data_IF_142963710720
#
_entry.id   IF_142963710720
#
_cell.length_a   1.000
_cell.length_b   1.000
_cell.length_c   1.000
_cell.angle_alpha   90.00
_cell.angle_beta   90.00
_cell.angle_gamma   90.00
#
_symmetry.space_group_name_H-M   'P 1'
#
loop_
_entity.id
_entity.type
_entity.pdbx_description
1 polymer ?
#
# COMPACT_ATOMS: atom_id res chain seq x y z
N UNK A 1 26.15 20.55 2.61
CA UNK A 1 25.52 22.27 1.96
C UNK A 1 24.06 22.50 2.68
N UNK A 2 23.26 20.89 2.75
CA UNK A 2 21.93 20.86 3.36
C UNK A 2 22.01 21.25 5.13
N UNK A 3 23.20 20.83 5.60
CA UNK A 3 22.63 20.81 7.49
C UNK A 3 22.77 21.78 7.90
N UNK A 4 22.87 23.56 6.96
CA UNK A 4 22.89 24.79 6.92
C UNK A 4 21.37 25.35 6.58
N UNK A 5 20.81 24.95 6.10
CA UNK A 5 19.20 25.54 5.02
C UNK A 5 18.54 25.84 6.64
N UNK A 6 17.82 26.77 6.13
CA UNK A 6 16.88 27.65 6.75
C UNK A 6 15.74 26.13 6.35
N UNK A 7 14.20 25.60 7.54
CA UNK A 7 13.64 24.61 7.52
C UNK A 7 12.91 25.09 6.59
N UNK A 8 12.53 26.14 6.00
CA UNK A 8 11.78 26.31 5.24
C UNK A 8 12.03 26.51 3.74
N UNK A 9 13.61 26.64 3.22
CA UNK A 9 13.94 26.05 2.55
C UNK A 9 13.83 24.14 2.31
N UNK A 10 14.49 23.94 3.10
CA UNK A 10 14.20 22.23 3.26
C UNK A 10 12.97 21.80 3.38
N UNK A 11 11.99 22.09 3.75
CA UNK A 11 10.09 22.57 3.29
C UNK A 11 9.98 21.96 1.65
N UNK A 12 10.38 23.39 0.96
CA UNK A 12 10.59 23.79 -0.58
C UNK A 12 11.00 22.55 -1.17
N UNK A 13 12.45 21.99 -0.87
CA UNK A 13 13.42 21.22 -1.63
C UNK A 13 12.29 19.75 -1.62
N UNK A 14 11.53 19.51 0.04
CA UNK A 14 11.74 18.01 -0.13
C UNK A 14 10.00 17.72 -0.85
N UNK A 15 9.49 18.82 -0.75
CA UNK A 15 7.95 18.95 -1.47
C UNK A 15 8.13 18.59 -3.06
N UNK A 16 9.09 18.95 -3.69
CA UNK A 16 9.24 18.99 -4.96
C UNK A 16 10.15 17.34 -5.02
N UNK A 17 10.79 16.66 -3.85
CA UNK A 17 11.10 15.14 -4.50
C UNK A 17 9.81 14.07 -4.18
N UNK A 18 10.54 13.55 -5.25
CA UNK A 18 9.72 11.85 -5.12
C UNK A 18 10.04 11.43 -3.24
N UNK A 19 9.42 10.43 -2.92
CA UNK A 19 9.32 9.90 -1.41
C UNK A 19 11.05 8.69 -1.71
N UNK A 20 11.50 8.34 -2.54
CA UNK A 20 12.31 7.97 -2.70
C UNK A 20 14.03 8.75 -2.68
N UNK A 21 13.29 9.58 -3.30
CA UNK A 21 14.74 10.98 -3.38
C UNK A 21 14.78 11.36 -2.15
N UNK A 22 13.84 12.00 -1.45
CA UNK A 22 13.86 12.44 -0.42
C UNK A 22 14.10 11.63 1.25
N UNK A 23 14.10 10.01 1.00
CA UNK A 23 14.28 9.51 1.47
C UNK A 23 15.93 8.71 1.64
N UNK A 24 16.53 9.05 0.49
CA UNK A 24 18.12 9.30 0.05
C UNK A 24 18.60 10.67 0.98
N UNK A 25 18.24 11.38 0.60
CA UNK A 25 18.65 12.87 1.12
C UNK A 25 18.16 12.51 2.82
N UNK A 26 17.01 12.13 3.48
CA UNK A 26 16.95 11.91 4.56
C UNK A 26 18.35 11.12 5.65
N UNK A 27 18.58 9.85 4.60
CA UNK A 27 20.02 8.88 5.27
C UNK A 27 21.06 9.77 5.11
N UNK A 28 21.07 10.64 4.36
CA UNK A 28 22.70 11.84 4.26
C UNK A 28 22.39 12.98 5.37
N UNK A 29 21.18 13.27 5.95
CA UNK A 29 21.24 14.65 6.26
C UNK A 29 19.98 14.53 7.38
N UNK A 30 20.60 14.56 8.73
CA UNK A 30 19.42 14.36 9.93
C UNK A 30 18.29 15.28 10.12
N UNK A 31 18.21 16.49 9.40
CA UNK A 31 17.61 17.46 9.56
C UNK A 31 16.34 17.30 8.41
N UNK A 32 16.70 16.75 7.32
CA UNK A 32 15.69 16.22 6.50
C UNK A 32 15.06 15.08 6.81
N UNK A 33 15.32 14.02 7.75
CA UNK A 33 14.89 12.96 7.86
C UNK A 33 14.28 13.56 8.94
N UNK A 34 14.26 14.74 10.11
CA UNK A 34 13.35 14.72 11.10
C UNK A 34 12.22 15.40 10.57
N UNK A 35 12.49 16.37 9.61
CA UNK A 35 11.16 17.14 8.86
C UNK A 35 10.19 16.12 7.84
N UNK A 36 10.66 15.10 7.34
CA UNK A 36 10.25 14.12 6.59
C UNK A 36 9.16 13.42 7.68
N UNK A 37 9.94 12.89 9.07
CA UNK A 37 8.93 12.42 10.35
C UNK A 37 8.19 12.94 10.13
N UNK A 38 8.26 14.58 10.41
CA UNK A 38 7.19 15.24 11.13
C UNK A 38 5.97 15.74 10.03
N UNK A 39 6.23 15.33 8.81
CA UNK A 39 5.37 15.79 7.66
C UNK A 39 4.71 14.68 7.77
N UNK A 40 5.26 13.54 7.61
CA UNK A 40 4.88 11.88 7.47
C UNK A 40 3.05 12.07 8.82
N UNK A 41 3.81 12.41 9.88
CA UNK A 41 3.06 11.97 11.16
C UNK A 41 1.81 13.29 10.81
N UNK A 42 2.04 14.38 10.31
CA UNK A 42 1.08 15.62 10.11
C UNK A 42 0.18 15.37 9.37
N UNK A 43 0.16 14.19 7.72
CA UNK A 43 -0.82 14.02 7.09
C UNK A 43 -1.41 12.67 7.78
N UNK A 44 -0.60 11.56 7.91
CA UNK A 44 -1.31 11.05 8.94
C UNK A 44 -2.25 11.17 9.88
N UNK A 45 -2.13 12.41 11.06
CA UNK A 45 -3.21 12.80 11.58
C UNK A 45 -4.84 13.39 10.66
N UNK A 46 -4.27 13.83 9.58
CA UNK A 46 -5.40 13.97 8.41
C UNK A 46 -6.43 12.81 8.41
N UNK A 47 -5.36 12.31 7.62
CA UNK A 47 -5.99 10.91 7.28
C UNK A 47 -7.14 10.01 8.33
N UNK A 48 -5.92 9.93 9.42
CA UNK A 48 -6.91 9.27 10.35
C UNK A 48 -7.94 10.00 11.42
N UNK A 49 -8.28 11.47 11.16
CA UNK A 49 -8.96 12.40 11.96
C UNK A 49 -10.61 12.46 10.96
N UNK A 50 -10.14 11.72 9.17
CA UNK A 50 -11.37 11.64 8.61
C UNK A 50 -12.54 11.02 9.28
N UNK A 51 -13.82 11.07 9.38
CA UNK A 51 -14.94 10.33 9.86
C UNK A 51 -15.65 9.57 8.50
N UNK A 52 -14.62 8.42 8.24
CA UNK A 52 -14.78 7.61 7.07
C UNK A 52 -15.39 5.95 7.79
N UNK A 53 -16.67 5.98 7.00
CA UNK A 53 -17.00 4.63 7.47
C UNK A 53 -16.27 3.11 6.89
N UNK A 54 -15.47 3.44 5.82
CA UNK A 54 -15.15 2.09 5.43
C UNK A 54 -13.26 2.97 4.86
N UNK A 55 -12.76 2.69 6.48
CA UNK A 55 -11.09 2.43 6.30
C UNK A 55 -10.65 2.42 5.71
N UNK A 56 -10.50 0.71 5.01
CA UNK A 56 -9.34 0.50 4.47
C UNK A 56 -10.26 1.34 3.07
N UNK A 57 -10.75 1.40 2.22
CA UNK A 57 -11.09 1.77 0.89
C UNK A 57 -10.45 3.56 1.25
N UNK A 58 -11.33 4.20 2.12
CA UNK A 58 -10.45 5.64 2.61
C UNK A 58 -8.75 5.32 2.27
N UNK A 59 -7.86 4.33 3.70
CA UNK A 59 -6.72 4.05 3.17
C UNK A 59 -5.77 4.20 1.57
N UNK A 60 -6.70 3.32 0.85
CA UNK A 60 -5.93 3.38 -0.09
C UNK A 60 -6.09 3.93 -1.32
N UNK A 61 -7.37 5.17 -1.52
CA UNK A 61 -7.77 5.93 -2.28
C UNK A 61 -6.62 7.34 -1.42
N UNK A 62 -6.67 7.63 -0.47
CA UNK A 62 -5.17 8.42 0.41
C UNK A 62 -4.09 7.91 -0.35
N UNK A 63 -3.81 6.97 -0.42
CA UNK A 63 -2.24 6.45 -0.86
C UNK A 63 -2.05 6.32 -2.54
N UNK A 64 -3.20 6.11 -3.31
CA UNK A 64 -3.56 6.57 -4.42
C UNK A 64 -3.25 8.13 -5.32
N UNK A 65 -4.15 8.85 -4.40
CA UNK A 65 -3.91 10.35 -4.58
C UNK A 65 -2.63 10.60 -4.34
N UNK A 66 -1.46 10.87 -3.25
CA UNK A 66 -0.70 11.40 -3.09
C UNK A 66 0.09 10.23 -2.28
N UNK A 67 1.44 10.41 -3.13
CA UNK A 67 2.93 8.77 -2.55
C UNK A 67 3.36 9.62 -1.41
N UNK A 68 3.08 10.98 -0.74
CA UNK A 68 3.77 11.26 0.69
C UNK A 68 2.91 10.49 1.46
N UNK A 69 1.67 10.59 1.39
CA UNK A 69 0.68 10.80 2.19
C UNK A 69 0.79 9.01 2.25
N UNK A 70 0.85 8.50 1.63
CA UNK A 70 0.99 7.02 1.03
C UNK A 70 2.06 6.37 1.84
N UNK A 71 2.91 7.08 2.01
CA UNK A 71 4.45 6.45 2.52
C UNK A 71 4.31 6.59 3.65
N UNK A 72 3.23 7.69 4.65
CA UNK A 72 3.04 8.00 6.13
C UNK A 72 2.21 7.02 6.11
N UNK A 73 0.90 6.59 5.48
CA UNK A 73 0.21 5.07 5.60
C UNK A 73 0.41 4.06 6.08
N UNK A 74 1.76 3.92 5.02
CA UNK A 74 2.16 2.21 4.62
C UNK A 74 3.03 1.91 5.78
N UNK A 75 3.88 3.03 6.90
CA UNK A 75 4.61 3.02 7.45
C UNK A 75 3.83 3.25 8.86
N UNK A 76 2.66 3.18 9.21
CA UNK A 76 1.79 3.25 10.24
C UNK A 76 1.07 2.14 10.53
N UNK A 77 1.78 1.42 11.91
CA UNK A 77 1.31 0.14 12.11
C UNK A 77 -0.15 -0.02 12.17
N UNK A 78 -0.94 0.99 12.65
CA UNK A 78 -2.67 0.68 13.07
C UNK A 78 -2.65 0.40 10.99
N UNK A 79 -2.91 1.45 10.32
CA UNK A 79 -2.65 1.46 9.16
C UNK A 79 -2.39 -0.08 8.32
N UNK A 80 -1.45 -0.38 8.15
CA UNK A 80 -0.96 -1.53 7.68
C UNK A 80 -1.88 -2.60 8.12
N UNK A 81 -2.01 -2.68 9.57
CA UNK A 81 -3.16 -3.73 10.28
C UNK A 81 -4.28 -3.80 9.69
N UNK A 82 -5.11 -2.55 9.38
CA UNK A 82 -6.16 -1.90 8.30
C UNK A 82 -5.84 -3.00 6.68
N UNK A 83 -4.73 -2.27 6.39
CA UNK A 83 -4.65 -3.10 5.07
C UNK A 83 -4.84 -4.77 4.77
N UNK A 84 -3.99 -4.99 5.39
CA UNK A 84 -3.59 -6.50 5.90
C UNK A 84 -4.60 -7.06 5.78
N UNK A 85 -5.07 -6.71 7.17
CA UNK A 85 -6.69 -7.62 7.77
C UNK A 85 -7.89 -7.30 7.51
N UNK A 86 -8.24 -6.23 7.11
CA UNK A 86 -9.56 -5.58 6.04
C UNK A 86 -9.48 -5.30 4.50
N UNK A 87 -8.56 -6.55 4.29
CA UNK A 87 -8.64 -6.23 2.91
C UNK A 87 -9.83 -7.19 2.37
N UNK A 88 -10.69 -6.35 1.06
CA UNK A 88 -11.75 -6.62 0.66
C UNK A 88 -10.86 -8.06 -0.53
N UNK A 89 -12.37 -9.36 -0.34
CA UNK A 89 -12.19 -10.42 -1.25
C UNK A 89 -11.94 -9.79 -2.69
N UNK A 90 -12.73 -8.76 -2.78
CA UNK A 90 -13.28 -8.44 -4.39
C UNK A 90 -12.11 -7.55 -4.41
N UNK A 91 -11.12 -7.23 -3.77
CA UNK A 91 -9.64 -6.43 -3.98
C UNK A 91 -8.39 -7.10 -3.61
N UNK A 92 -8.27 -8.27 -4.44
CA UNK A 92 -6.94 -9.00 -3.76
C UNK A 92 -5.73 -8.71 -3.91
N UNK A 93 -5.47 -8.14 -5.06
CA UNK A 93 -4.41 -7.40 -5.72
C UNK A 93 -3.95 -6.01 -5.40
N UNK A 94 -4.31 -5.52 -4.53
CA UNK A 94 -4.41 -3.32 -3.79
C UNK A 94 -3.01 -3.62 -3.76
N UNK A 95 -2.04 -3.81 -3.39
CA UNK A 95 -0.71 -3.93 -3.30
C UNK A 95 -0.16 -3.27 -4.81
N UNK A 96 -0.70 -4.33 -5.10
CA UNK A 96 -0.29 -4.28 -6.96
C UNK A 96 -0.52 -3.22 -7.64
N UNK A 97 -2.11 -2.94 -7.35
CA UNK A 97 -2.31 -1.49 -8.03
C UNK A 97 -2.03 -0.37 -7.30
N UNK A 98 -1.14 -0.22 -5.91
CA UNK A 98 -0.83 0.68 -5.81
C UNK A 98 0.64 0.81 -6.54
N UNK A 99 1.57 -0.35 -7.28
CA UNK A 99 2.38 -0.53 -7.61
C UNK A 99 2.02 0.64 -9.08
N UNK A 100 1.04 0.34 -9.75
CA UNK A 100 0.49 1.20 -10.66
C UNK A 100 0.54 2.33 -10.82
N UNK A 101 -0.20 2.87 -9.33
CA UNK A 101 -0.33 4.16 -9.40
C UNK A 101 1.13 4.79 -8.63
N UNK A 102 1.86 4.17 -7.66
CA UNK A 102 2.21 5.04 -7.37
C UNK A 102 3.71 4.22 -6.84
N UNK A 103 4.21 3.94 -7.94
CA UNK A 103 5.36 3.06 -8.15
C UNK A 103 6.73 2.92 -6.99
N UNK A 104 6.95 4.78 -6.53
CA UNK A 104 8.05 4.52 -5.92
C UNK A 104 7.60 4.17 -4.37
N UNK A 105 6.15 4.09 -4.34
CA UNK A 105 6.42 3.19 -2.84
C UNK A 105 6.21 1.86 -3.03
N UNK A 106 6.46 0.89 -4.07
CA UNK A 106 6.59 -0.59 -3.78
C UNK A 106 8.14 -0.69 -3.35
N UNK A 107 9.34 -0.28 -2.88
CA UNK A 107 10.12 0.00 -2.56
C UNK A 107 10.14 -0.54 -0.75
N UNK A 108 9.29 0.22 -0.65
CA UNK A 108 8.62 0.54 1.15
C UNK A 108 7.90 -0.65 1.49
N UNK A 109 7.17 -0.92 0.67
CA UNK A 109 6.07 -2.30 0.61
C UNK A 109 7.12 -3.54 0.76
N UNK A 110 7.66 -3.66 -0.02
CA UNK A 110 8.59 -4.92 -0.26
C UNK A 110 9.55 -4.86 0.96
N UNK A 111 9.86 -3.67 1.36
CA UNK A 111 11.10 -4.27 2.44
C UNK A 111 10.24 -4.40 3.49
N UNK A 112 8.97 -4.06 4.05
CA UNK A 112 8.43 -4.50 5.06
C UNK A 112 7.87 -6.55 4.61
N UNK A 113 8.17 -6.74 5.84
CA UNK A 113 7.77 -8.42 5.67
C UNK A 113 6.49 -8.88 5.51
N UNK A 114 5.58 -7.96 6.75
CA UNK A 114 4.26 -8.23 6.98
C UNK A 114 3.38 -8.10 5.50
N UNK A 115 4.20 -7.06 4.69
CA UNK A 115 3.23 -6.76 3.15
C UNK A 115 3.58 -7.97 2.63
N UNK A 116 4.87 -8.41 2.38
CA UNK A 116 5.25 -9.43 1.25
C UNK A 116 4.71 -10.61 1.92
N UNK A 117 4.40 -11.28 2.94
CA UNK A 117 3.41 -12.04 3.12
C UNK A 117 2.16 -12.30 3.30
N UNK A 118 1.50 -11.09 3.05
CA UNK A 118 0.19 -10.55 3.11
C UNK A 118 -0.47 -11.32 1.41
N UNK A 119 0.70 -11.40 0.98
CA UNK A 119 0.89 -11.20 -0.89
C UNK A 119 0.41 -13.03 -1.20
N UNK A 120 0.09 -13.28 -1.95
CA UNK A 120 0.07 -15.17 -2.32
C UNK A 120 1.47 -14.92 -3.09
N UNK A 121 1.20 -16.28 -3.51
CA UNK A 121 2.61 -16.52 -4.68
C UNK A 121 2.77 -16.06 -5.81
N UNK A 122 1.23 -16.21 -6.62
CA UNK A 122 0.86 -16.02 -7.69
C UNK A 122 1.17 -14.08 -7.54
N UNK A 123 0.70 -13.57 -6.92
CA UNK A 123 0.69 -11.99 -6.28
C UNK A 123 2.19 -11.77 -6.36
N UNK A 124 3.08 -12.13 -6.08
CA UNK A 124 4.25 -12.21 -5.68
C UNK A 124 5.16 -12.49 -7.31
N UNK A 125 4.71 -13.81 -7.87
CA UNK A 125 5.29 -13.83 -9.06
C UNK A 125 5.01 -13.17 -9.98
N UNK A 126 3.82 -12.08 -10.07
CA UNK A 126 3.21 -10.95 -10.73
C UNK A 126 4.02 -10.16 -10.75
N UNK A 127 4.36 -9.51 -9.50
CA UNK A 127 4.81 -8.42 -8.98
C UNK A 127 6.74 -8.50 -9.61
N UNK A 128 7.14 -9.35 -9.28
CA UNK A 128 8.43 -9.42 -9.54
C UNK A 128 9.04 -9.85 -11.20
N UNK A 129 7.60 -9.82 -11.86
CA UNK A 129 7.98 -10.45 -13.49
C UNK A 129 7.86 -8.60 -14.00
N UNK A 130 7.15 -7.85 -13.80
CA UNK A 130 6.73 -6.65 -14.02
C UNK A 130 7.47 -5.59 -13.19
N UNK A 131 7.71 -5.05 -11.67
CA UNK A 131 7.84 -4.41 -11.02
C UNK A 131 9.57 -4.55 -10.15
N UNK A 132 10.04 -5.40 -10.67
CA UNK A 132 11.41 -6.02 -9.74
C UNK A 132 12.28 -4.91 -10.19
N UNK A 133 12.55 -4.53 -11.09
CA UNK A 133 13.59 -3.46 -11.40
C UNK A 133 13.29 -1.87 -11.14
N UNK A 134 12.50 -1.62 -10.00
CA UNK A 134 12.00 -0.30 -9.35
C UNK A 134 12.37 -1.27 -7.91
N UNK A 135 12.87 -2.00 -7.27
CA UNK A 135 13.86 -2.18 -6.56
C UNK A 135 15.34 -2.73 -6.12
N UNK A 136 16.14 -2.26 -4.83
CA UNK A 136 16.92 -2.56 -4.80
C UNK A 136 17.59 -4.20 -5.26
N UNK A 137 18.56 -4.85 -5.95
CA UNK A 137 19.17 -6.20 -5.78
C UNK A 137 18.96 -7.14 -5.15
N UNK A 138 19.26 -6.57 -3.24
CA UNK A 138 18.90 -6.89 -2.45
C UNK A 138 17.99 -7.66 -2.34
N UNK A 139 17.11 -6.43 -1.89
CA UNK A 139 15.61 -6.85 -2.11
C UNK A 139 15.00 -7.59 -2.90
N UNK A 140 15.22 -7.72 -4.42
CA UNK A 140 14.53 -8.55 -5.16
C UNK A 140 15.37 -10.19 -4.89
N UNK A 141 16.27 -10.29 -4.71
CA UNK A 141 16.90 -11.93 -4.39
C UNK A 141 16.57 -12.16 -3.12
N UNK A 142 16.15 -11.07 -1.96
CA UNK A 142 15.49 -11.89 -1.29
C UNK A 142 14.33 -12.45 -1.14
N UNK A 143 13.52 -11.77 -2.11
CA UNK A 143 11.96 -11.94 -2.66
C UNK A 143 12.15 -13.24 -3.71
N UNK A 144 12.71 -13.33 -4.39
CA UNK A 144 13.01 -14.73 -4.98
C UNK A 144 13.46 -15.92 -4.40
N UNK A 145 14.14 -15.65 -2.96
CA UNK A 145 14.04 -16.60 -2.36
C UNK A 145 13.13 -16.87 -1.12
N UNK A 146 12.73 -16.06 -0.51
CA UNK A 146 10.97 -16.53 -0.14
C UNK A 146 10.07 -16.88 -0.95
N UNK A 147 9.80 -16.45 -2.24
CA UNK A 147 8.87 -17.21 -3.21
C UNK A 147 9.24 -18.81 -3.39
N UNK A 148 10.62 -19.12 -3.55
CA UNK A 148 11.12 -20.66 -3.85
C UNK A 148 10.16 -21.63 -3.04
N UNK A 149 9.79 -21.08 -1.21
CA UNK A 149 9.66 -21.31 -0.14
C UNK A 149 7.94 -21.27 0.23
N UNK A 150 7.92 -19.96 -0.50
CA UNK A 150 6.11 -19.41 -0.27
C UNK A 150 5.45 -20.82 -1.02
N UNK A 151 4.53 -21.23 0.11
CA UNK A 151 3.39 -22.54 -0.31
C UNK A 151 2.55 -21.51 -1.19
N UNK A 152 1.73 -22.26 -2.67
CA UNK A 152 0.70 -22.23 -3.62
C UNK A 152 -0.75 -22.48 -2.54
N UNK A 153 -0.90 -21.29 -1.81
CA UNK A 153 -2.88 -21.44 -1.14
C UNK A 153 -3.25 -21.37 -3.20
N UNK A 154 -3.83 -22.33 -3.18
CA UNK A 154 -4.70 -23.21 -4.53
C UNK A 154 -6.03 -22.22 -3.30
N UNK A 155 -6.81 -21.22 -3.92
CA UNK A 155 -8.03 -21.30 -3.41
C UNK A 155 -8.57 -22.12 -4.51
N UNK A 156 -9.32 -22.85 -3.42
CA UNK A 156 -10.39 -23.79 -3.90
C UNK A 156 -11.35 -23.11 -3.89
N UNK A 157 -11.88 -22.69 -5.32
CA UNK A 157 -13.30 -22.24 -5.82
C UNK A 157 -14.27 -22.57 -4.89
N UNK A 158 -14.54 -21.37 -4.20
CA UNK A 158 -15.67 -21.16 -3.35
C UNK A 158 -16.89 -21.51 -4.35
N UNK A 159 -17.30 -22.08 -4.60
CA UNK A 159 -18.25 -22.46 -5.99
C UNK A 159 -19.47 -21.81 -5.51
N UNK A 160 -19.59 -20.61 -5.93
CA UNK A 160 -21.16 -19.79 -6.27
C UNK A 160 -21.84 -20.63 -5.82
N UNK A 161 -22.80 -21.07 -4.87
CA UNK A 161 -24.32 -21.59 -5.14
C UNK A 161 -24.70 -20.74 -5.52
N UNK A 162 -24.82 -20.29 -6.79
CA UNK A 162 -26.06 -19.83 -7.27
C UNK A 162 -27.53 -20.89 -7.08
N UNK A 163 -27.86 -21.11 -5.90
CA UNK A 163 -28.98 -21.66 -5.49
C UNK A 163 -30.18 -20.24 -5.93
N UNK A 164 -30.52 -20.16 -6.83
CA UNK A 164 -31.80 -19.95 -7.40
C UNK A 164 -32.79 -18.89 -6.25
N UNK A 165 -32.95 -17.52 -7.68
CA UNK A 165 -33.68 -16.95 -7.15
C UNK A 165 -34.57 -17.03 -8.22
N UNK A 166 -35.88 -17.97 -7.58
CA UNK A 166 -37.25 -18.26 -7.73
C UNK A 166 -38.01 -18.07 -6.80
N UNK A 167 -39.14 -17.34 -6.32
CA UNK A 167 -39.81 -16.64 -7.64
C UNK A 167 -40.28 -15.33 -7.24
N UNK A 168 -40.15 -14.35 -7.91
CA UNK A 168 -41.19 -13.24 -7.66
C UNK A 168 -42.22 -13.17 -8.74
N UNK A 169 -43.18 -14.32 -8.91
CA UNK A 169 -44.64 -13.92 -9.88
C UNK A 169 -45.35 -14.54 -9.43
N UNK A 170 -46.62 -14.56 -8.50
CA UNK A 170 -47.89 -14.05 -8.42
C UNK A 170 -48.32 -13.47 -7.44
N UNK A 171 -48.79 -12.84 -7.70
CA UNK A 171 -49.86 -11.31 -7.12
C UNK A 171 -51.60 -12.12 -7.99
N UNK A 172 -51.50 -12.93 -7.84
CA UNK A 172 -53.20 -13.02 -8.33
C UNK A 172 -54.24 -12.27 -6.92
N UNK A 173 -54.91 -11.44 -7.40
CA UNK A 173 -56.07 -10.43 -7.11
C UNK A 173 -57.16 -11.24 -7.47
N UNK A 174 -57.69 -12.34 -7.05
CA UNK A 174 -59.29 -12.67 -7.37
C UNK A 174 -59.54 -12.91 -5.49
N UNK A 175 -60.86 -12.29 -5.56
CA UNK A 175 -62.02 -12.25 -4.69
C UNK A 175 -61.89 -11.33 -3.33
#
# INVERSE_FOLDING_TARGET
>A
MFSNLPNEILEIICSSLNVKEERNLGLLFQNVENLRKKNMMRQLTKVLSSPEPVLFHHLLQCIIDNEKTGLAILQNEYCKNILITQKPNSLPHWILSIGECQPNLLEFIMEDEDYRNSLTKIETEYFMANYEKLLPPELSAKIIEELANKKDFHYEEILFDEEEEKETRSFDPSL
#
